data_IF_282137057141
#
_entry.id   IF_282137057141
#
_cell.length_a   1.000
_cell.length_b   1.000
_cell.length_c   1.000
_cell.angle_alpha   90.00
_cell.angle_beta   90.00
_cell.angle_gamma   90.00
#
_symmetry.space_group_name_H-M   'P 1'
#
loop_
_entity.id
_entity.type
_entity.pdbx_description
1 polymer ?
#
# COMPACT_ATOMS: atom_id res chain seq x y z
N UNK A 1 -23.07 5.30 43.34
CA UNK A 1 -21.51 4.86 43.72
C UNK A 1 -21.28 5.76 45.28
N UNK A 2 -21.32 6.49 46.18
CA UNK A 2 -21.37 7.25 46.39
C UNK A 2 -21.71 6.94 48.12
N UNK A 3 -21.49 5.95 48.84
CA UNK A 3 -21.44 5.51 49.83
C UNK A 3 -20.63 4.36 50.61
N UNK A 4 -19.29 4.78 50.44
CA UNK A 4 -18.07 3.81 50.42
C UNK A 4 -16.60 4.32 51.45
N UNK A 5 -17.06 5.85 51.66
CA UNK A 5 -15.92 6.25 52.51
C UNK A 5 -15.85 7.11 54.13
N UNK A 6 -16.56 6.44 55.00
CA UNK A 6 -17.15 6.80 56.15
C UNK A 6 -16.64 6.17 57.21
N UNK A 7 -15.90 5.26 57.56
CA UNK A 7 -15.56 4.79 58.61
C UNK A 7 -13.74 4.18 58.49
N UNK A 8 -13.10 5.15 58.61
CA UNK A 8 -11.36 4.92 58.97
C UNK A 8 -11.04 6.67 59.28
N UNK A 9 -11.30 7.18 60.40
CA UNK A 9 -10.44 7.62 61.15
C UNK A 9 -11.21 8.34 62.74
N UNK A 10 -10.93 6.83 63.83
CA UNK A 10 -11.25 7.49 64.76
C UNK A 10 -10.15 6.48 65.61
N UNK A 11 -9.42 6.92 65.24
CA UNK A 11 -8.19 6.58 66.32
C UNK A 11 -7.25 7.62 66.71
N UNK A 12 -7.27 7.95 68.03
CA UNK A 12 -6.44 9.30 68.73
C UNK A 12 -4.71 9.27 68.50
N UNK A 13 -4.83 10.55 67.93
CA UNK A 13 -3.95 11.65 67.24
C UNK A 13 -3.32 12.57 68.75
N UNK A 14 -1.77 12.57 68.86
CA UNK A 14 -1.43 13.32 70.16
C UNK A 14 -1.09 14.87 69.70
N UNK A 15 -1.68 15.90 70.65
CA UNK A 15 -1.88 17.14 70.46
C UNK A 15 -0.87 18.03 69.51
N UNK A 16 0.28 17.86 68.69
CA UNK A 16 1.25 18.38 68.69
C UNK A 16 1.36 18.33 66.98
N UNK A 17 0.47 17.96 65.97
CA UNK A 17 0.47 17.40 64.67
C UNK A 17 -0.54 18.50 63.52
N UNK A 18 -0.69 19.66 64.08
CA UNK A 18 -1.27 20.46 63.25
C UNK A 18 -0.53 21.09 61.65
N UNK A 19 0.38 21.33 62.15
CA UNK A 19 1.45 21.80 61.16
C UNK A 19 1.89 20.84 60.18
N UNK A 20 1.39 19.76 60.20
CA UNK A 20 1.91 19.06 59.14
C UNK A 20 1.10 18.11 58.06
N UNK A 21 -0.41 18.41 58.16
CA UNK A 21 -1.24 18.47 57.07
C UNK A 21 -1.49 19.30 56.35
N UNK A 22 -1.27 20.59 56.21
CA UNK A 22 -1.25 21.49 54.78
C UNK A 22 -0.38 21.67 53.92
N UNK A 23 0.76 20.75 54.40
CA UNK A 23 1.85 20.47 53.24
C UNK A 23 1.79 19.57 52.58
N UNK A 24 0.95 18.71 52.83
CA UNK A 24 0.69 17.13 51.64
C UNK A 24 -0.44 17.25 50.68
N UNK A 25 -1.38 18.17 51.08
CA UNK A 25 -2.25 18.26 50.41
C UNK A 25 -2.21 19.53 48.90
N UNK A 26 -0.86 20.51 49.21
CA UNK A 26 -0.69 20.96 48.16
C UNK A 26 -0.17 20.51 46.81
N UNK A 27 0.75 19.68 47.69
CA UNK A 27 2.03 19.39 46.24
C UNK A 27 0.99 18.00 45.31
N UNK A 28 -0.10 17.00 46.01
CA UNK A 28 -1.40 16.24 45.17
C UNK A 28 -2.16 16.75 44.65
N UNK A 29 -2.18 18.38 43.91
CA UNK A 29 -2.85 19.17 43.27
C UNK A 29 -2.05 19.80 42.33
N UNK A 30 -1.07 19.75 42.42
CA UNK A 30 -0.38 20.13 40.97
C UNK A 30 0.48 19.14 40.51
N UNK A 31 0.17 18.06 40.79
CA UNK A 31 0.77 16.55 40.13
C UNK A 31 -0.60 16.06 38.84
N UNK A 32 -1.57 16.26 39.95
CA UNK A 32 -2.83 15.89 38.63
C UNK A 32 -3.56 16.57 37.59
N UNK A 33 -2.81 18.61 37.19
CA UNK A 33 -3.24 18.69 36.27
C UNK A 33 -2.12 18.77 34.88
N UNK A 34 -0.64 17.91 34.91
CA UNK A 34 0.52 17.86 33.89
C UNK A 34 -0.27 16.47 33.04
N UNK A 35 -0.86 15.89 33.47
CA UNK A 35 -1.25 14.58 32.96
C UNK A 35 -2.55 14.62 31.61
N UNK A 36 -3.32 15.46 32.07
CA UNK A 36 -4.44 15.97 31.35
C UNK A 36 -4.26 16.85 29.82
N UNK A 37 -2.94 17.33 29.69
CA UNK A 37 -2.82 18.09 28.42
C UNK A 37 -2.38 17.34 27.52
N UNK A 38 -2.71 16.00 27.14
CA UNK A 38 -2.03 15.37 25.55
C UNK A 38 -3.42 15.16 25.10
N UNK A 39 -3.77 16.06 24.45
CA UNK A 39 -4.70 16.34 23.45
C UNK A 39 -4.53 14.90 22.63
N UNK A 40 -5.33 13.90 22.23
CA UNK A 40 -5.25 12.95 20.92
C UNK A 40 -4.75 13.81 20.36
N UNK A 41 -3.59 13.85 19.29
CA UNK A 41 -3.31 14.21 18.12
C UNK A 41 -4.29 13.25 17.05
N UNK A 42 -5.09 14.64 16.71
CA UNK A 42 -6.05 14.01 15.59
C UNK A 42 -5.22 13.15 14.80
N UNK A 43 -5.07 11.67 14.04
CA UNK A 43 -4.51 11.01 13.28
C UNK A 43 -5.08 12.11 11.93
N UNK A 44 -3.82 12.50 11.43
CA UNK A 44 -3.23 12.75 10.39
C UNK A 44 -3.63 12.15 9.33
N UNK A 45 -4.69 11.46 8.75
CA UNK A 45 -4.87 10.60 7.80
C UNK A 45 -4.01 11.28 6.56
N UNK A 46 -2.94 10.33 6.17
CA UNK A 46 -1.64 10.08 5.22
C UNK A 46 -2.89 9.82 3.67
N UNK A 47 -2.67 10.81 3.48
CA UNK A 47 -3.29 10.98 1.88
C UNK A 47 -2.56 10.11 0.58
N UNK A 48 -2.92 9.09 0.17
CA UNK A 48 -2.06 8.05 -0.40
C UNK A 48 -2.88 8.44 -2.51
N UNK A 49 -1.78 7.89 -2.65
CA UNK A 49 -1.88 8.27 -4.26
C UNK A 49 -3.10 6.84 -4.73
N UNK A 50 -3.89 7.24 -5.88
CA UNK A 50 -4.63 5.98 -6.18
C UNK A 50 -3.75 4.64 -6.38
N UNK A 51 -2.58 4.71 -7.12
CA UNK A 51 -1.94 3.65 -7.26
C UNK A 51 -1.18 3.30 -6.26
N UNK A 52 -1.08 4.12 -4.78
CA UNK A 52 -0.23 3.27 -3.54
C UNK A 52 -1.68 2.83 -3.11
N UNK A 53 -2.78 3.56 -3.17
CA UNK A 53 -4.34 2.78 -2.51
C UNK A 53 -3.96 1.50 -3.14
N UNK A 54 -4.17 0.81 -4.42
CA UNK A 54 -4.43 -0.16 -5.02
C UNK A 54 -3.31 -1.10 -4.75
N UNK A 55 -1.69 -0.56 -4.26
CA UNK A 55 -0.77 -1.27 -3.91
C UNK A 55 -0.85 -2.18 -2.19
N UNK A 56 -1.59 -0.97 -1.50
CA UNK A 56 -1.94 -1.16 -0.36
C UNK A 56 -2.89 -2.32 0.28
N UNK A 57 -3.84 -2.19 -0.93
CA UNK A 57 -5.14 -3.26 -0.89
C UNK A 57 -4.51 -4.30 -1.93
N UNK A 58 -3.80 -4.40 -2.21
CA UNK A 58 -2.92 -5.79 -3.05
C UNK A 58 -2.18 -6.56 -2.29
N UNK A 59 -2.22 -6.22 -1.20
CA UNK A 59 -1.34 -7.09 0.46
C UNK A 59 -2.04 -7.58 1.40
N UNK A 60 -2.01 -9.22 1.25
CA UNK A 60 -2.79 -9.59 2.41
C UNK A 60 -2.28 -9.43 4.15
N UNK A 61 -1.06 -8.52 4.03
CA UNK A 61 -0.76 -7.74 5.09
C UNK A 61 -0.52 -6.56 5.88
N UNK A 62 -0.53 -6.07 6.27
CA UNK A 62 0.09 -4.35 6.45
C UNK A 62 1.26 -4.43 5.83
N UNK A 63 1.51 -3.35 4.71
CA UNK A 63 2.37 -3.31 4.36
C UNK A 63 2.85 -1.67 4.07
N UNK A 64 4.10 -1.41 4.60
CA UNK A 64 4.21 0.21 4.24
C UNK A 64 4.88 0.50 3.11
N UNK A 65 4.63 1.60 2.55
CA UNK A 65 5.10 2.22 1.38
C UNK A 65 6.08 3.01 1.64
N UNK A 66 7.84 2.52 1.04
CA UNK A 66 8.53 3.56 1.30
C UNK A 66 9.04 4.75 0.59
N UNK A 67 9.06 6.33 1.20
CA UNK A 67 8.99 7.32 0.38
C UNK A 67 10.51 7.63 0.04
N UNK A 68 11.04 7.61 -0.76
CA UNK A 68 12.54 7.30 -1.01
C UNK A 68 12.64 8.46 -2.66
N UNK A 69 13.44 9.44 -2.64
CA UNK A 69 14.11 10.05 -3.49
C UNK A 69 13.39 10.19 -4.91
N UNK A 70 13.45 8.33 -5.48
CA UNK A 70 13.37 8.07 -6.69
C UNK A 70 12.02 7.74 -7.20
N UNK A 71 11.68 6.86 -5.85
CA UNK A 71 9.98 7.00 -5.99
C UNK A 71 8.75 7.93 -5.81
N UNK A 72 9.44 8.88 -5.07
CA UNK A 72 8.64 10.42 -4.81
C UNK A 72 8.38 10.91 -6.54
N UNK A 73 10.02 11.15 -7.28
CA UNK A 73 9.90 11.64 -8.76
C UNK A 73 9.26 10.48 -9.32
N UNK A 74 9.08 9.37 -9.65
CA UNK A 74 8.13 8.84 -10.28
C UNK A 74 6.63 9.10 -9.96
N UNK A 75 5.90 9.28 -8.83
CA UNK A 75 5.04 9.68 -8.77
C UNK A 75 4.65 11.29 -9.40
N UNK A 76 5.73 12.19 -8.67
CA UNK A 76 5.93 13.52 -9.49
C UNK A 76 4.85 13.47 -10.98
N UNK A 77 5.84 12.44 -11.73
CA UNK A 77 5.22 12.66 -13.07
C UNK A 77 4.30 11.89 -13.47
N UNK A 78 3.49 11.45 -12.52
CA UNK A 78 2.16 10.55 -12.49
C UNK A 78 1.00 11.67 -11.88
N UNK A 79 0.60 12.41 -11.14
CA UNK A 79 0.43 13.17 -10.61
C UNK A 79 0.57 14.69 -10.69
N UNK A 80 1.74 14.95 -10.69
CA UNK A 80 1.69 16.57 -10.93
C UNK A 80 1.60 17.06 -12.18
N UNK A 81 0.77 18.06 -12.58
CA UNK A 81 -0.61 18.25 -13.65
C UNK A 81 1.18 19.36 -14.47
N UNK A 82 2.24 19.88 -13.81
CA UNK A 82 2.99 20.78 -14.26
C UNK A 82 4.30 19.77 -15.20
N UNK A 83 4.36 18.97 -14.48
CA UNK A 83 4.94 17.85 -14.55
C UNK A 83 4.70 16.95 -16.23
N UNK A 84 3.22 16.87 -16.74
CA UNK A 84 2.69 15.87 -17.79
C UNK A 84 3.36 16.85 -18.96
N UNK A 85 3.00 15.56 -19.89
CA UNK A 85 3.86 16.02 -21.61
C UNK A 85 2.64 16.96 -21.90
N UNK A 86 2.70 17.59 -23.06
CA UNK A 86 1.51 18.83 -23.43
C UNK A 86 1.88 17.89 -25.41
N UNK A 87 0.95 17.28 -26.05
CA UNK A 87 0.95 17.11 -27.20
C UNK A 87 -0.65 18.00 -28.15
N UNK A 88 -0.67 17.99 -29.28
CA UNK A 88 -1.50 18.16 -29.99
C UNK A 88 -2.23 17.26 -30.70
N UNK A 89 -2.96 16.48 -30.39
CA UNK A 89 -3.99 15.53 -30.50
C UNK A 89 -4.99 15.86 -32.46
N UNK A 90 -5.34 15.07 -33.30
CA UNK A 90 -6.07 14.80 -34.00
C UNK A 90 -7.41 14.06 -33.88
N UNK A 91 -8.09 13.90 -32.76
CA UNK A 91 -9.33 13.37 -32.89
C UNK A 91 -9.55 12.46 -33.92
N UNK A 92 -10.00 11.13 -33.94
CA UNK A 92 -11.03 10.18 -34.74
C UNK A 92 -12.15 11.18 -35.45
N UNK A 93 -12.12 11.19 -36.61
CA UNK A 93 -13.48 12.15 -37.65
C UNK A 93 -12.94 13.49 -37.18
N UNK A 94 -11.75 14.18 -36.66
CA UNK A 94 -12.07 15.71 -36.33
C UNK A 94 -10.87 16.39 -37.30
N UNK A 95 -10.85 17.51 -37.90
CA UNK A 95 -9.86 18.11 -38.57
C UNK A 95 -8.96 19.05 -37.67
N UNK A 96 -9.32 20.07 -36.82
CA UNK A 96 -9.04 20.61 -35.81
C UNK A 96 -7.81 19.86 -34.81
N UNK A 97 -6.50 20.20 -34.51
CA UNK A 97 -5.93 19.75 -33.21
C UNK A 97 -6.52 19.76 -31.97
N UNK A 98 -6.58 18.96 -31.38
CA UNK A 98 -6.65 19.65 -29.25
C UNK A 98 -4.93 19.39 -29.00
N UNK A 99 -5.25 20.64 -27.78
CA UNK A 99 -3.99 20.22 -26.71
C UNK A 99 -4.80 19.30 -26.02
N UNK A 100 -3.63 17.92 -25.63
CA UNK A 100 -3.91 17.24 -24.44
C UNK A 100 -2.84 17.43 -23.62
N UNK A 101 -3.07 17.38 -22.51
CA UNK A 101 -2.34 17.42 -21.02
C UNK A 101 -2.29 16.29 -20.61
N UNK A 102 -1.30 15.24 -20.72
CA UNK A 102 -1.45 13.89 -19.63
C UNK A 102 -0.15 13.45 -19.02
N UNK A 103 -0.15 12.46 -18.17
CA UNK A 103 1.62 11.82 -17.44
C UNK A 103 1.89 11.44 -18.67
N UNK A 104 3.94 11.79 -18.42
CA UNK A 104 4.59 11.03 -18.97
C UNK A 104 4.67 9.55 -18.30
N UNK A 105 3.89 8.44 -18.88
CA UNK A 105 4.26 7.08 -18.43
C UNK A 105 5.35 6.29 -19.09
N UNK A 106 6.32 6.88 -19.49
CA UNK A 106 7.82 6.69 -20.36
C UNK A 106 9.04 6.49 -18.66
N UNK A 107 8.46 8.18 -18.63
CA UNK A 107 9.39 8.46 -17.75
C UNK A 107 9.19 8.49 -16.28
N UNK A 108 7.51 8.53 -15.81
CA UNK A 108 7.74 7.87 -14.45
C UNK A 108 7.49 6.07 -14.50
N UNK A 109 7.87 5.22 -15.39
CA UNK A 109 8.11 4.06 -15.54
C UNK A 109 9.70 3.86 -15.42
N UNK A 110 10.35 4.64 -16.06
CA UNK A 110 12.08 5.02 -15.52
C UNK A 110 12.66 5.17 -14.32
N UNK A 111 11.45 6.18 -13.54
CA UNK A 111 11.90 6.18 -12.00
C UNK A 111 11.81 5.38 -10.82
N UNK A 112 10.60 4.40 -11.61
CA UNK A 112 9.91 3.72 -10.49
C UNK A 112 10.57 2.28 -11.01
N UNK A 113 11.60 2.27 -12.01
CA UNK A 113 12.30 0.86 -11.92
C UNK A 113 13.22 1.08 -11.36
N UNK A 114 14.36 2.40 -11.67
CA UNK A 114 15.06 2.54 -10.98
C UNK A 114 15.33 2.82 -9.11
N UNK A 115 13.88 3.11 -8.72
CA UNK A 115 13.65 2.90 -7.62
C UNK A 115 13.49 1.54 -6.79
N UNK A 116 13.13 0.19 -7.71
CA UNK A 116 12.91 -0.61 -7.36
C UNK A 116 14.59 -1.47 -7.44
N UNK A 117 15.45 -0.63 -8.11
CA UNK A 117 16.75 -1.74 -8.31
C UNK A 117 17.58 -1.14 -7.15
N UNK A 118 17.71 0.14 -6.79
CA UNK A 118 18.58 1.07 -6.57
C UNK A 118 17.90 2.04 -5.00
N UNK A 119 16.47 1.27 -4.66
CA UNK A 119 15.99 2.04 -3.69
C UNK A 119 15.03 0.30 -2.55
N UNK A 120 15.11 -0.42 -3.59
CA UNK A 120 14.56 -1.64 -2.91
C UNK A 120 13.26 -1.51 -2.73
N UNK A 121 12.24 -0.72 -3.80
CA UNK A 121 11.03 -0.02 -3.53
C UNK A 121 10.10 -0.66 -4.10
N UNK A 122 9.07 -1.38 -3.04
CA UNK A 122 8.09 -2.83 -3.81
C UNK A 122 6.75 -1.87 -4.24
N UNK A 123 6.55 -0.80 -3.43
CA UNK A 123 5.57 0.00 -3.92
C UNK A 123 5.83 0.90 -5.78
N UNK A 124 7.07 0.92 -5.93
CA UNK A 124 7.86 1.29 -7.24
C UNK A 124 7.36 0.08 -8.01
N UNK A 125 8.09 -1.23 -7.62
CA UNK A 125 7.26 -2.05 -8.12
C UNK A 125 6.47 -2.46 -9.10
N UNK A 126 5.30 -2.38 -8.05
CA UNK A 126 3.84 -2.74 -8.11
C UNK A 126 3.31 -1.54 -9.37
N UNK A 127 3.78 -0.35 -9.19
CA UNK A 127 3.08 0.21 -9.92
C UNK A 127 4.00 0.72 -11.31
N UNK A 128 5.36 0.17 -11.29
CA UNK A 128 6.03 -0.11 -13.07
C UNK A 128 5.77 -1.25 -13.54
N UNK A 129 4.26 -2.41 -13.08
CA UNK A 129 3.99 -3.35 -13.04
C UNK A 129 2.59 -2.72 -13.96
N UNK A 130 2.23 -1.41 -13.56
CA UNK A 130 0.81 -0.87 -14.26
C UNK A 130 1.27 -0.51 -15.66
N UNK A 131 2.51 0.41 -15.01
CA UNK A 131 2.86 1.22 -15.97
C UNK A 131 3.06 0.13 -17.41
N UNK A 132 3.62 -0.72 -17.28
CA UNK A 132 4.15 -1.41 -18.47
C UNK A 132 2.65 -2.54 -19.01
N UNK A 133 1.78 -2.16 -18.20
CA UNK A 133 0.28 -2.95 -18.58
C UNK A 133 0.03 -1.81 -19.41
N UNK A 134 -0.01 -0.66 -19.26
CA UNK A 134 -0.60 0.50 -20.16
C UNK A 134 0.52 0.44 -21.58
N UNK A 135 1.75 0.71 -21.15
CA UNK A 135 2.43 0.89 -22.28
C UNK A 135 2.55 0.29 -23.09
N UNK A 136 2.37 -1.35 -22.87
CA UNK A 136 2.10 -2.52 -23.75
C UNK A 136 2.75 -3.79 -23.21
N UNK A 137 2.28 -4.53 -22.44
CA UNK A 137 2.90 -5.51 -21.57
C UNK A 137 3.18 -6.53 -22.68
N UNK A 138 2.90 -6.65 -23.80
CA UNK A 138 3.08 -7.88 -24.75
C UNK A 138 3.87 -7.27 -25.81
N UNK A 139 5.10 -5.88 -25.67
CA UNK A 139 5.92 -5.65 -26.42
C UNK A 139 7.16 -6.18 -25.86
N UNK A 140 8.07 -6.96 -26.91
CA UNK A 140 8.98 -7.94 -26.50
C UNK A 140 10.15 -6.96 -25.42
N UNK A 141 10.50 -5.45 -25.57
CA UNK A 141 11.07 -4.33 -24.92
C UNK A 141 10.84 -4.41 -23.51
N UNK A 142 9.42 -4.92 -23.08
CA UNK A 142 9.41 -4.95 -21.45
C UNK A 142 8.68 -6.26 -21.02
N UNK A 143 8.87 -7.47 -21.88
CA UNK A 143 7.94 -8.51 -21.48
C UNK A 143 9.49 -9.74 -19.92
N UNK A 144 10.48 -9.22 -20.24
CA UNK A 144 11.47 -9.35 -19.27
C UNK A 144 11.32 -8.96 -18.29
N UNK A 145 11.28 -7.49 -18.15
CA UNK A 145 11.52 -6.53 -17.23
C UNK A 145 10.04 -6.78 -16.31
N UNK A 146 8.64 -6.60 -17.10
CA UNK A 146 7.44 -7.15 -16.46
C UNK A 146 7.53 -8.36 -15.44
N UNK A 147 8.18 -9.91 -16.00
CA UNK A 147 8.45 -10.86 -15.85
C UNK A 147 8.96 -10.35 -14.03
N UNK A 148 10.28 -10.15 -14.19
CA UNK A 148 11.13 -9.90 -13.14
C UNK A 148 10.25 -9.17 -11.93
N UNK A 149 9.88 -8.14 -11.76
CA UNK A 149 8.54 -7.31 -11.87
C UNK A 149 8.05 -8.70 -10.68
N UNK A 150 7.31 -8.99 -11.47
CA UNK A 150 5.94 -10.11 -10.84
C UNK A 150 6.72 -10.94 -10.25
N UNK A 151 7.45 -11.49 -10.58
CA UNK A 151 8.59 -12.46 -9.33
C UNK A 151 8.82 -11.37 -8.18
N UNK A 152 9.06 -10.10 -8.02
CA UNK A 152 9.47 -9.62 -6.81
C UNK A 152 8.46 -9.59 -5.90
N UNK A 153 7.02 -9.18 -6.52
CA UNK A 153 5.85 -8.84 -6.13
C UNK A 153 5.51 -10.43 -5.78
N UNK A 154 5.17 -11.44 -6.01
CA UNK A 154 5.33 -12.98 -5.40
C UNK A 154 5.67 -13.59 -4.63
N UNK A 155 6.94 -13.09 -4.45
CA UNK A 155 8.15 -13.69 -3.57
C UNK A 155 7.62 -12.22 -2.21
N UNK A 156 6.94 -11.33 -2.62
CA UNK A 156 6.70 -10.53 -1.14
C UNK A 156 5.34 -10.82 -0.91
N UNK A 157 4.66 -11.67 -1.53
CA UNK A 157 3.23 -12.12 -1.04
C UNK A 157 2.12 -10.80 -1.33
N UNK A 158 2.71 -10.07 -2.62
CA UNK A 158 1.68 -9.44 -3.33
C UNK A 158 0.75 -9.83 -4.28
N UNK A 159 -0.41 -9.48 -3.75
CA UNK A 159 -1.44 -10.49 -4.93
C UNK A 159 -1.75 -10.15 -6.06
N UNK A 160 -1.17 -9.05 -6.87
CA UNK A 160 -1.34 -8.69 -8.31
C UNK A 160 0.09 -9.77 -8.50
N UNK A 161 1.35 -10.08 -7.88
CA UNK A 161 2.26 -10.08 -8.29
C UNK A 161 2.43 -12.40 -8.02
N UNK A 162 1.54 -12.45 -7.12
CA UNK A 162 0.97 -13.99 -6.74
C UNK A 162 -0.03 -14.27 -8.00
N UNK A 163 -1.26 -13.51 -8.48
CA UNK A 163 -1.86 -14.02 -9.51
C UNK A 163 -1.16 -14.22 -10.86
N UNK A 164 -0.29 -13.13 -11.26
CA UNK A 164 0.21 -12.87 -12.50
C UNK A 164 1.13 -14.28 -12.78
N UNK A 165 1.85 -14.32 -11.42
CA UNK A 165 3.04 -15.64 -11.47
C UNK A 165 2.27 -16.90 -12.13
N UNK A 166 0.55 -17.59 -10.82
CA UNK A 166 0.65 -18.76 -11.44
C UNK A 166 -0.07 -18.35 -12.75
N UNK A 167 -0.99 -17.13 -13.24
CA UNK A 167 -1.34 -16.95 -14.60
C UNK A 167 -0.25 -17.30 -16.05
N UNK A 168 0.96 -16.65 -15.49
CA UNK A 168 1.99 -16.50 -16.60
C UNK A 168 2.57 -18.27 -16.67
N UNK A 169 2.59 -19.46 -15.79
CA UNK A 169 2.75 -20.29 -15.79
C UNK A 169 1.96 -21.29 -16.19
N UNK A 170 0.76 -21.10 -16.13
CA UNK A 170 -0.88 -21.58 -16.60
C UNK A 170 -0.70 -21.57 -18.50
N UNK A 171 -0.44 -20.51 -18.70
CA UNK A 171 -0.48 -20.06 -20.16
C UNK A 171 0.85 -19.85 -20.54
N UNK A 172 2.14 -20.25 -20.14
CA UNK A 172 3.03 -19.98 -20.89
C UNK A 172 3.46 -18.61 -21.33
N UNK A 173 2.88 -17.45 -20.82
CA UNK A 173 3.41 -16.35 -20.72
C UNK A 173 5.14 -15.87 -20.61
N UNK A 174 5.79 -14.90 -21.65
CA UNK A 174 6.90 -14.27 -21.18
C UNK A 174 8.26 -15.04 -21.41
N UNK A 175 8.08 -16.05 -21.60
CA UNK A 175 9.01 -17.52 -22.28
C UNK A 175 8.97 -17.76 -21.20
N UNK A 176 7.84 -17.77 -20.52
CA UNK A 176 7.89 -19.25 -19.30
C UNK A 176 7.03 -20.42 -20.05
N UNK A 177 7.65 -21.68 -19.80
CA UNK A 177 7.38 -23.01 -20.27
C UNK A 177 6.08 -23.07 -19.88
N UNK A 178 4.95 -23.42 -20.03
CA UNK A 178 3.07 -23.56 -19.85
C UNK A 178 3.87 -24.73 -19.11
N UNK A 179 3.04 -24.49 -17.49
CA UNK A 179 2.67 -25.70 -16.65
C UNK A 179 1.21 -25.59 -16.06
N UNK A 180 0.62 -26.02 -16.63
CA UNK A 180 -1.15 -25.74 -16.09
C UNK A 180 -0.53 -26.42 -14.64
N UNK A 181 -0.12 -27.38 -14.16
CA UNK A 181 -0.14 -27.90 -12.49
C UNK A 181 0.56 -26.91 -11.49
N UNK A 182 1.64 -26.86 -12.22
CA UNK A 182 2.49 -25.24 -11.19
C UNK A 182 1.58 -24.09 -11.09
N UNK A 183 1.00 -23.95 -12.48
CA UNK A 183 0.06 -22.55 -12.36
C UNK A 183 -0.98 -21.94 -11.78
N UNK A 184 -1.65 -23.92 -11.37
CA UNK A 184 -2.69 -24.07 -10.79
C UNK A 184 -2.42 -24.25 -9.24
N UNK A 185 -1.68 -24.58 -8.93
CA UNK A 185 -0.57 -24.88 -7.40
C UNK A 185 -0.49 -23.20 -6.92
N UNK A 186 0.21 -22.45 -7.67
CA UNK A 186 0.17 -20.89 -7.58
C UNK A 186 -0.76 -20.61 -6.78
N UNK A 187 -1.93 -20.65 -8.14
CA UNK A 187 -2.86 -19.86 -7.98
C UNK A 187 -3.97 -19.92 -7.11
N UNK A 188 -3.85 -21.42 -6.43
CA UNK A 188 -5.03 -21.98 -5.03
C UNK A 188 -3.86 -21.25 -4.00
N UNK A 189 -2.64 -21.61 -4.03
CA UNK A 189 -1.67 -20.43 -2.82
C UNK A 189 -2.31 -19.31 -2.97
N UNK A 190 -2.26 -18.65 -4.09
CA UNK A 190 -2.75 -16.76 -4.08
C UNK A 190 -3.96 -16.56 -3.41
N UNK A 191 -4.82 -17.81 -3.98
CA UNK A 191 -6.51 -17.57 -3.38
C UNK A 191 -6.36 -17.31 -2.33
N UNK A 192 -5.91 -18.39 -1.08
CA UNK A 192 -5.33 -18.80 0.33
C UNK A 192 -5.23 -17.42 1.17
N UNK A 193 -4.58 -16.52 0.65
CA UNK A 193 -3.59 -15.44 0.66
C UNK A 193 -4.43 -14.04 0.43
N UNK A 194 -5.00 -14.03 -0.38
CA UNK A 194 -5.82 -12.85 -1.20
C UNK A 194 -7.15 -13.13 -1.34
N UNK A 195 -8.07 -13.99 -0.72
CA UNK A 195 -9.13 -14.04 -0.13
C UNK A 195 -9.93 -12.48 -0.06
N UNK A 196 -9.42 -11.82 0.41
CA UNK A 196 -9.77 -10.62 1.20
C UNK A 196 -9.26 -9.54 0.31
N UNK A 197 -8.59 -9.44 -0.94
CA UNK A 197 -8.31 -8.51 -1.57
C UNK A 197 -9.18 -8.56 -2.85
N UNK A 198 -8.83 -7.13 -3.81
CA UNK A 198 -9.77 -7.17 -5.51
C UNK A 198 -8.92 -7.86 -6.58
N UNK A 199 -8.00 -8.93 -5.86
CA UNK A 199 -7.68 -9.96 -6.73
C UNK A 199 -8.37 -11.97 -5.89
N UNK A 200 -8.99 -11.93 -5.69
CA UNK A 200 -9.91 -13.12 -4.99
C UNK A 200 -10.85 -13.58 -6.17
N UNK A 201 -11.52 -12.63 -6.82
CA UNK A 201 -12.55 -12.68 -8.25
C UNK A 201 -11.64 -13.07 -9.13
N UNK A 202 -10.75 -12.48 -9.88
CA UNK A 202 -9.69 -12.77 -10.82
C UNK A 202 -8.90 -13.96 -10.75
N UNK A 203 -8.66 -14.44 -9.10
CA UNK A 203 -8.01 -16.07 -8.88
C UNK A 203 -8.78 -17.07 -9.46
N UNK A 204 -10.42 -17.05 -9.02
CA UNK A 204 -11.13 -17.74 -8.87
C UNK A 204 -11.61 -17.91 -10.26
N UNK A 205 -12.09 -16.57 -11.54
CA UNK A 205 -12.20 -16.66 -12.64
C UNK A 205 -11.61 -18.05 -13.35
N UNK A 206 -9.93 -17.48 -13.12
CA UNK A 206 -8.67 -18.60 -13.79
C UNK A 206 -9.11 -20.50 -13.56
N UNK A 207 -9.03 -19.95 -11.86
CA UNK A 207 -9.09 -21.58 -11.30
C UNK A 207 -10.22 -21.98 -11.95
N UNK A 208 -11.05 -21.82 -12.52
CA UNK A 208 -12.73 -21.83 -12.64
C UNK A 208 -13.14 -22.36 -14.42
N UNK A 209 -12.22 -21.61 -15.24
CA UNK A 209 -12.18 -21.61 -16.38
C UNK A 209 -11.28 -22.85 -16.98
N UNK A 210 -10.18 -22.66 -15.90
CA UNK A 210 -9.14 -24.23 -16.43
C UNK A 210 -9.67 -25.65 -16.17
N UNK A 211 -11.09 -25.32 -15.40
CA UNK A 211 -11.36 -27.04 -15.18
C UNK A 211 -12.24 -26.99 -16.46
N UNK A 212 -12.99 -26.37 -16.69
CA UNK A 212 -13.92 -26.43 -17.96
C UNK A 212 -13.54 -27.08 -19.73
N UNK A 213 -11.99 -27.07 -19.39
CA UNK A 213 -11.36 -27.45 -20.58
C UNK A 213 -10.92 -28.84 -20.50
N UNK A 214 -11.29 -29.29 -19.69
CA UNK A 214 -10.88 -30.76 -19.57
C UNK A 214 -12.22 -31.84 -19.37
#
# INVERSE_FOLDING_TARGET
MKRIVQNYCQQKAPKNSFFFCVRVFACLFLCSYALLAQTPSKPTTKHYYPYEEQYLASSPRKVLIKDTPLYRKGLEMLYVQSNFKHEMLTPPGKKKKVKVSYPDYQKALGYFLQSVEKENNLAGAFIATFLIEILGKNSPKYQGVYFDLIQKLSKNNNCKGLFLDGYYFLNGFGGVIKDERAGRSKLKKAYHLCAFTPYSDSIIRVLMQAKAEK
#
